data_IF_897906868217
#
_entry.id   IF_897906868217
#
_cell.length_a   1.000
_cell.length_b   1.000
_cell.length_c   1.000
_cell.angle_alpha   90.00
_cell.angle_beta   90.00
_cell.angle_gamma   90.00
#
_symmetry.space_group_name_H-M   'P 1'
#
loop_
_entity.id
_entity.type
_entity.pdbx_description
1 polymer ?
#
# COMPACT_ATOMS: atom_id res chain seq x y z
N UNK A 1 19.94 -15.13 -11.26
CA UNK A 1 19.72 -13.90 -11.97
C UNK A 1 18.34 -13.47 -11.21
N UNK A 2 18.46 -12.37 -10.68
CA UNK A 2 17.35 -11.65 -9.58
C UNK A 2 16.11 -10.48 -10.77
N UNK A 3 15.41 -10.98 -11.23
CA UNK A 3 14.79 -9.82 -11.65
C UNK A 3 13.79 -9.17 -10.86
N UNK A 4 13.20 -7.98 -11.14
CA UNK A 4 12.98 -6.75 -10.23
C UNK A 4 12.26 -6.19 -11.70
N UNK A 5 10.67 -6.18 -10.58
CA UNK A 5 9.64 -5.10 -11.50
C UNK A 5 9.00 -4.14 -10.23
N UNK A 6 8.28 -3.03 -11.08
CA UNK A 6 7.99 -2.31 -10.12
C UNK A 6 6.79 -1.22 -10.36
N UNK A 7 5.69 -0.94 -10.07
CA UNK A 7 4.55 -0.13 -10.46
C UNK A 7 4.27 0.72 -9.14
N UNK A 8 3.39 1.87 -9.47
CA UNK A 8 3.15 3.05 -8.66
C UNK A 8 1.12 2.98 -9.41
N UNK A 9 0.44 3.15 -8.18
CA UNK A 9 -0.95 3.26 -8.33
C UNK A 9 -1.40 4.58 -7.57
N UNK A 10 -1.96 5.53 -8.23
CA UNK A 10 -2.87 6.57 -7.54
C UNK A 10 -3.93 6.45 -6.63
N UNK A 11 -3.73 6.29 -5.22
CA UNK A 11 -4.69 5.86 -4.13
C UNK A 11 -5.41 7.01 -3.31
N UNK A 12 -5.21 8.71 -4.13
CA UNK A 12 -5.46 9.59 -3.06
C UNK A 12 -7.21 9.70 -2.87
N UNK A 13 -7.21 9.35 -1.74
CA UNK A 13 -9.05 9.41 -1.31
C UNK A 13 -9.56 10.99 -1.76
N UNK A 14 -11.28 10.97 -2.04
CA UNK A 14 -11.39 12.48 -2.12
C UNK A 14 -11.31 13.43 -1.43
N UNK A 15 -11.51 14.46 -1.97
CA UNK A 15 -11.58 15.84 -1.03
C UNK A 15 -12.27 15.74 0.10
N UNK A 16 -12.56 16.18 1.24
CA UNK A 16 -13.34 15.57 2.26
C UNK A 16 -13.03 14.61 3.15
N UNK A 17 -12.16 13.86 2.67
CA UNK A 17 -11.96 12.23 3.50
C UNK A 17 -10.80 13.01 4.91
N UNK A 18 -11.27 12.41 5.76
CA UNK A 18 -10.67 12.59 7.44
C UNK A 18 -9.40 12.63 7.67
N UNK A 19 -8.31 13.92 7.79
CA UNK A 19 -6.97 13.09 7.56
C UNK A 19 -6.93 12.48 8.90
N UNK A 20 -5.82 11.33 8.93
CA UNK A 20 -5.42 10.29 9.79
C UNK A 20 -3.79 11.11 10.80
N UNK A 21 -3.34 11.15 11.75
CA UNK A 21 -2.95 11.34 12.35
C UNK A 21 -2.40 12.26 13.64
N UNK A 22 -3.69 13.12 13.81
CA UNK A 22 -4.24 14.08 14.35
C UNK A 22 -4.61 13.43 16.00
N UNK A 23 -3.98 12.82 16.63
CA UNK A 23 -4.20 12.44 18.15
C UNK A 23 -5.20 13.09 19.09
N UNK A 24 -5.89 14.32 18.70
CA UNK A 24 -6.58 14.81 19.11
C UNK A 24 -7.94 15.04 19.14
N UNK A 25 -8.52 14.18 18.45
CA UNK A 25 -9.80 13.78 18.16
C UNK A 25 -10.46 15.37 17.41
N UNK A 26 -9.97 15.95 16.62
CA UNK A 26 -10.28 17.15 15.70
C UNK A 26 -10.77 16.78 14.27
N UNK A 27 -11.70 16.97 14.29
CA UNK A 27 -12.64 16.66 12.24
C UNK A 27 -11.54 17.36 11.44
N UNK A 28 -10.43 16.93 10.95
CA UNK A 28 -10.20 17.45 9.65
C UNK A 28 -10.15 16.91 8.74
N UNK A 29 -11.12 17.47 7.20
CA UNK A 29 -11.27 17.05 6.34
C UNK A 29 -10.32 17.30 5.26
N UNK A 30 -10.30 16.34 4.31
CA UNK A 30 -8.83 17.67 3.20
C UNK A 30 -9.42 18.65 2.34
N UNK A 31 -8.66 19.62 2.64
CA UNK A 31 -9.05 20.70 1.94
C UNK A 31 -8.81 21.05 0.34
N UNK A 32 -7.07 20.26 0.23
CA UNK A 32 -6.70 20.46 -0.70
C UNK A 32 -5.46 18.86 -0.90
N UNK A 33 -5.33 18.34 -2.33
CA UNK A 33 -4.18 18.07 -2.49
C UNK A 33 -2.90 18.64 -2.76
N UNK A 34 -2.02 18.40 -1.97
CA UNK A 34 -0.54 19.17 -2.26
C UNK A 34 0.03 18.22 -3.41
N UNK A 35 0.20 16.98 -2.78
CA UNK A 35 0.85 16.01 -3.65
C UNK A 35 0.24 14.51 -3.52
N UNK A 36 -0.45 13.58 -5.00
CA UNK A 36 -1.41 12.36 -4.68
C UNK A 36 -0.45 11.46 -4.16
N UNK A 37 -1.32 10.79 -3.45
CA UNK A 37 -0.95 9.32 -2.59
C UNK A 37 -0.59 8.68 -3.65
N UNK A 38 0.19 7.42 -3.26
CA UNK A 38 0.36 6.22 -4.08
C UNK A 38 0.61 5.30 -2.99
N UNK A 39 0.43 4.37 -3.80
CA UNK A 39 0.46 2.66 -3.57
C UNK A 39 1.77 1.85 -4.32
N UNK A 40 3.40 2.41 -4.01
CA UNK A 40 4.21 1.83 -4.73
C UNK A 40 4.56 0.54 -4.28
N UNK A 41 4.60 -0.44 -5.40
CA UNK A 41 5.41 -1.59 -5.10
C UNK A 41 6.46 -2.32 -6.09
N UNK A 42 7.07 -3.08 -5.31
CA UNK A 42 8.42 -3.84 -6.18
C UNK A 42 8.39 -5.34 -5.95
N UNK A 43 8.52 -5.98 -6.90
CA UNK A 43 8.14 -7.35 -6.74
C UNK A 43 9.72 -7.88 -7.23
N UNK A 44 10.68 -8.63 -6.48
CA UNK A 44 11.41 -9.23 -6.73
C UNK A 44 11.40 -11.00 -6.74
N UNK A 45 12.05 -11.35 -8.01
CA UNK A 45 11.85 -12.60 -8.46
C UNK A 45 13.59 -13.44 -8.72
N UNK A 46 13.75 -14.13 -7.86
CA UNK A 46 15.17 -15.26 -8.03
C UNK A 46 14.80 -16.51 -7.92
N UNK A 47 14.86 -17.21 -8.92
CA UNK A 47 14.64 -18.73 -9.37
C UNK A 47 12.91 -19.04 -9.29
N UNK A 48 12.69 -19.40 -8.50
CA UNK A 48 10.83 -19.42 -7.80
C UNK A 48 10.53 -18.83 -6.85
N UNK A 49 11.55 -17.87 -6.02
CA UNK A 49 11.14 -17.28 -4.63
C UNK A 49 10.81 -15.80 -5.32
N UNK A 50 9.48 -15.72 -4.97
CA UNK A 50 9.06 -13.95 -5.10
C UNK A 50 8.81 -13.44 -3.30
N UNK A 51 9.44 -11.81 -3.61
CA UNK A 51 9.14 -11.29 -2.36
C UNK A 51 8.67 -10.27 -3.16
N UNK A 52 7.31 -9.67 -2.67
CA UNK A 52 6.69 -8.18 -2.90
C UNK A 52 6.91 -7.07 -1.91
N UNK A 53 7.49 -5.90 -2.36
CA UNK A 53 7.55 -4.86 -0.91
C UNK A 53 6.15 -3.86 -1.21
N UNK A 54 5.48 -3.39 -1.00
CA UNK A 54 4.53 -2.43 -0.78
C UNK A 54 5.03 -1.20 0.05
N UNK A 55 4.96 0.09 -0.84
CA UNK A 55 4.88 1.15 0.62
C UNK A 55 3.37 1.77 0.34
N UNK A 56 3.24 2.33 1.01
CA UNK A 56 1.61 3.43 0.82
C UNK A 56 1.58 4.30 1.78
N UNK A 57 1.53 5.49 0.75
CA UNK A 57 1.31 6.96 1.31
C UNK A 57 0.67 6.86 2.19
N UNK A 58 0.55 6.54 3.64
CA UNK A 58 -0.77 6.27 4.56
C UNK A 58 0.06 5.99 5.75
N UNK A 59 -0.88 6.53 7.13
CA UNK A 59 -0.04 6.96 8.09
C UNK A 59 0.27 5.64 9.08
N UNK A 60 -0.99 4.61 8.39
CA UNK A 60 -0.43 2.89 9.36
C UNK A 60 -1.18 1.82 8.29
N UNK A 61 -1.39 1.20 8.17
CA UNK A 61 -1.86 -0.12 7.54
C UNK A 61 -2.24 -1.37 8.74
N UNK A 62 -3.48 -1.45 8.82
CA UNK A 62 -4.04 -1.63 10.22
C UNK A 62 -3.94 -3.35 9.53
N UNK A 63 -3.95 -4.58 10.81
CA UNK A 63 -4.40 -5.62 10.45
C UNK A 63 -5.20 -6.47 9.43
N UNK A 64 -6.25 -5.76 9.49
CA UNK A 64 -7.49 -6.26 8.10
C UNK A 64 -6.74 -6.25 6.92
N UNK A 65 -6.81 -4.75 6.84
CA UNK A 65 -5.92 -4.40 5.79
C UNK A 65 -4.63 -5.06 4.94
N UNK A 66 -3.76 -5.55 5.84
CA UNK A 66 -2.69 -6.14 5.73
C UNK A 66 -2.95 -7.50 5.64
N UNK A 67 -3.86 -8.49 6.20
CA UNK A 67 -4.45 -9.39 5.62
C UNK A 67 -5.29 -9.86 4.24
N UNK A 68 -6.22 -8.49 3.67
CA UNK A 68 -6.64 -8.36 2.68
C UNK A 68 -5.35 -8.61 1.39
N UNK A 69 -4.84 -7.34 1.84
CA UNK A 69 -3.73 -7.16 0.74
C UNK A 69 -2.85 -8.41 0.16
N UNK A 70 -2.39 -9.49 1.82
CA UNK A 70 -1.75 -10.49 1.37
C UNK A 70 -2.39 -11.83 0.56
N UNK A 71 -3.83 -11.58 0.95
CA UNK A 71 -4.62 -12.58 0.64
C UNK A 71 -5.04 -12.42 -1.30
N UNK A 72 -5.00 -11.04 -1.36
CA UNK A 72 -5.44 -10.88 -2.85
C UNK A 72 -4.09 -11.35 -4.10
N UNK A 73 -2.83 -11.25 -3.06
CA UNK A 73 -2.24 -11.88 -3.71
C UNK A 73 -1.93 -13.04 -3.95
N UNK A 74 -2.27 -13.98 -3.19
CA UNK A 74 -2.17 -15.68 -3.43
C UNK A 74 -2.96 -15.59 -4.96
N UNK A 75 -3.78 -14.91 -5.73
CA UNK A 75 -4.32 -15.08 -7.04
C UNK A 75 -2.76 -15.25 -7.87
N UNK A 76 -2.09 -14.05 -7.63
CA UNK A 76 -0.71 -13.91 -8.38
C UNK A 76 0.41 -14.81 -8.00
N UNK A 77 0.35 -15.83 -7.59
CA UNK A 77 0.93 -16.63 -6.88
C UNK A 77 2.18 -16.48 -6.23
N UNK A 78 1.75 -15.50 -4.80
CA UNK A 78 2.88 -15.26 -3.95
C UNK A 78 2.38 -15.79 -2.52
N UNK A 79 3.06 -16.35 -1.90
CA UNK A 79 2.90 -16.95 -0.65
C UNK A 79 2.59 -15.66 0.27
N UNK A 80 1.57 -15.62 1.11
CA UNK A 80 1.58 -14.27 2.14
C UNK A 80 2.52 -13.80 3.02
N UNK A 81 3.14 -14.65 3.42
CA UNK A 81 4.47 -14.06 3.66
C UNK A 81 5.31 -13.03 3.34
N UNK A 82 5.49 -13.22 2.03
CA UNK A 82 6.05 -12.59 0.84
C UNK A 82 5.64 -11.70 0.23
N UNK A 83 4.73 -10.99 1.24
CA UNK A 83 4.24 -9.56 1.11
C UNK A 83 4.28 -8.88 2.15
#
# INVERSE_FOLDING_TARGET
>A
MLQIGQAAVDITPPLGTHLAGSGMGEHRPAQKIFDPLYAKVMVALAKEAKLCIITLDTLAVTLPYTRAIRESAVALGFEPAAV
#
